data_IF_857230542289
#
_entry.id   IF_857230542289
#
_cell.length_a   1.000
_cell.length_b   1.000
_cell.length_c   1.000
_cell.angle_alpha   90.00
_cell.angle_beta   90.00
_cell.angle_gamma   90.00
#
_symmetry.space_group_name_H-M   'P 1'
#
loop_
_entity.id
_entity.type
_entity.pdbx_description
1 polymer ?
#
# COMPACT_ATOMS: atom_id res chain seq x y z
N UNK A 1 -8.36 22.62 -4.81
CA UNK A 1 -7.20 21.94 -5.37
C UNK A 1 -7.09 20.84 -5.07
N UNK A 2 -6.69 19.82 -5.47
CA UNK A 2 -6.17 18.70 -5.22
C UNK A 2 -4.91 18.07 -4.70
N UNK A 3 -5.74 17.91 -3.65
CA UNK A 3 -4.07 17.43 -2.30
C UNK A 3 -3.51 16.63 -3.02
N UNK A 4 -2.06 16.44 -2.90
CA UNK A 4 -1.16 15.47 -3.55
C UNK A 4 -1.20 14.78 -2.18
N UNK A 5 -1.23 13.26 -2.90
CA UNK A 5 -1.43 12.11 -2.13
C UNK A 5 0.24 11.31 -2.57
N UNK A 6 0.42 11.12 -0.78
CA UNK A 6 1.76 10.53 -0.98
C UNK A 6 1.88 9.23 -1.92
N UNK A 7 2.74 8.28 -2.00
CA UNK A 7 2.26 7.10 -2.42
C UNK A 7 1.79 5.99 -1.64
N UNK A 8 1.96 5.55 -0.33
CA UNK A 8 0.66 5.31 0.67
C UNK A 8 -0.37 5.74 -0.04
N UNK A 9 -0.85 6.81 0.45
CA UNK A 9 -2.28 7.46 0.02
C UNK A 9 -2.76 6.82 -1.19
N UNK A 10 -2.19 7.24 -2.31
CA UNK A 10 -2.14 6.71 -3.63
C UNK A 10 -2.69 4.75 -3.27
N UNK A 11 -1.88 4.34 -3.17
CA UNK A 11 -1.91 2.87 -3.19
C UNK A 11 -3.26 2.43 -2.30
N UNK A 12 -3.62 3.03 -1.06
CA UNK A 12 -4.87 2.85 -0.42
C UNK A 12 -5.65 3.08 -1.09
N UNK A 13 -6.01 4.00 -2.21
CA UNK A 13 -7.19 4.69 -3.24
C UNK A 13 -7.24 3.52 -3.86
N UNK A 14 -5.85 3.25 -4.58
CA UNK A 14 -5.98 1.79 -5.78
C UNK A 14 -6.86 0.79 -5.12
N UNK A 15 -6.09 0.57 -3.69
CA UNK A 15 -6.76 -0.89 -3.68
C UNK A 15 -8.28 -0.87 -3.21
N UNK A 16 -8.90 0.42 -3.07
CA UNK A 16 -10.19 0.88 -2.98
C UNK A 16 -11.31 -0.02 -4.02
N UNK A 17 -10.32 -0.62 -5.04
CA UNK A 17 -10.86 -0.60 -6.50
C UNK A 17 -10.89 -2.77 -6.19
N UNK A 18 -11.99 -3.47 -5.77
CA UNK A 18 -12.12 -4.69 -5.93
C UNK A 18 -10.96 -5.63 -6.57
N UNK A 19 -10.83 -5.65 -7.94
CA UNK A 19 -9.96 -5.94 -9.21
C UNK A 19 -8.44 -5.99 -8.85
N UNK A 20 -8.49 -4.87 -8.22
CA UNK A 20 -7.05 -4.17 -8.10
C UNK A 20 -6.27 -4.69 -6.82
N UNK A 21 -7.29 -5.28 -5.78
CA UNK A 21 -7.17 -5.64 -4.59
C UNK A 21 -7.18 -7.07 -4.64
N UNK A 22 -7.72 -7.57 -5.48
CA UNK A 22 -7.25 -9.19 -5.44
C UNK A 22 -6.21 -9.32 -6.20
N UNK A 23 -5.90 -8.40 -7.62
CA UNK A 23 -3.89 -8.76 -7.94
C UNK A 23 -3.13 -8.77 -6.55
N UNK A 24 -3.22 -7.64 -6.31
CA UNK A 24 -2.74 -7.27 -5.08
C UNK A 24 -2.04 -8.28 -4.13
N UNK A 25 -3.37 -9.17 -3.49
CA UNK A 25 -3.57 -10.57 -2.51
C UNK A 25 -2.74 -11.25 -3.29
N UNK A 26 -2.75 -11.38 -4.60
CA UNK A 26 -2.38 -12.73 -5.84
C UNK A 26 -0.59 -12.27 -5.26
N UNK A 27 0.18 -11.09 -5.87
CA UNK A 27 0.95 -10.59 -5.99
C UNK A 27 1.69 -10.51 -4.49
N UNK A 28 1.24 -10.19 -3.40
CA UNK A 28 1.81 -10.48 -2.05
C UNK A 28 1.80 -12.12 -2.19
N UNK A 29 1.07 -13.00 -2.27
CA UNK A 29 1.53 -14.69 -2.23
C UNK A 29 2.62 -15.06 -3.14
N UNK A 30 2.61 -14.66 -3.86
CA UNK A 30 3.88 -14.50 -4.92
C UNK A 30 5.13 -14.24 -4.58
N UNK A 31 5.03 -12.55 -3.97
CA UNK A 31 6.41 -11.64 -3.71
C UNK A 31 6.18 -11.98 -2.15
N UNK A 32 6.47 -12.75 -1.18
CA UNK A 32 6.65 -12.08 0.29
C UNK A 32 7.97 -10.86 0.32
N UNK A 33 9.08 -10.86 0.25
CA UNK A 33 9.82 -10.30 0.53
C UNK A 33 9.52 -8.95 -0.20
N UNK A 34 8.97 -8.09 -1.02
CA UNK A 34 8.37 -7.41 -1.82
C UNK A 34 6.95 -6.43 -0.64
N UNK A 35 6.08 -7.28 -0.63
CA UNK A 35 4.87 -7.26 0.23
C UNK A 35 5.35 -7.00 1.76
N UNK A 36 6.51 -7.59 2.22
CA UNK A 36 7.07 -7.15 3.96
C UNK A 36 7.39 -5.84 4.23
N UNK A 37 8.47 -5.51 2.71
CA UNK A 37 9.02 -4.18 2.75
C UNK A 37 8.07 -3.46 2.78
N UNK A 38 7.11 -3.48 2.06
CA UNK A 38 6.05 -2.38 1.85
C UNK A 38 5.65 -2.06 3.61
N UNK A 39 4.63 -3.44 4.08
CA UNK A 39 4.42 -3.58 5.18
C UNK A 39 5.43 -2.73 6.72
N UNK A 40 6.52 -2.81 6.25
CA UNK A 40 7.28 -2.44 7.04
C UNK A 40 7.43 -0.77 7.01
N UNK A 41 7.70 -0.02 5.58
CA UNK A 41 7.47 1.01 5.45
C UNK A 41 5.98 1.62 5.83
N UNK A 42 5.01 1.39 5.37
CA UNK A 42 3.53 1.27 5.76
C UNK A 42 3.27 1.71 7.26
N UNK A 43 4.11 0.57 8.20
CA UNK A 43 4.30 0.81 9.38
C UNK A 43 5.02 1.73 10.13
N UNK A 44 6.05 2.21 9.25
CA UNK A 44 7.28 3.19 9.65
C UNK A 44 6.53 4.84 9.51
N UNK A 45 5.79 5.10 8.48
CA UNK A 45 4.90 6.18 8.35
C UNK A 45 4.02 6.62 8.95
N UNK A 46 3.44 5.97 9.66
CA UNK A 46 2.39 5.43 10.54
C UNK A 46 2.76 5.93 12.19
N UNK A 47 3.83 5.48 11.82
CA UNK A 47 4.62 5.86 13.54
C UNK A 47 5.20 7.44 13.30
N UNK A 48 5.61 7.68 12.40
CA UNK A 48 5.80 9.52 11.99
C UNK A 48 5.60 10.33 12.16
N UNK A 49 3.69 10.31 11.94
CA UNK A 49 2.29 10.89 11.93
C UNK A 49 1.95 11.12 13.20
N UNK A 50 2.32 10.10 14.20
CA UNK A 50 2.23 10.18 15.87
C UNK A 50 2.96 10.84 17.01
#
# INVERSE_FOLDING_TARGET
MAKELTEEEMLEEVLKDPELREIWGALRDIVPEAAAEYEKRRAHARSIDR
#
